data_IF_039956279880
#
_entry.id   IF_039956279880
#
_cell.length_a   1.000
_cell.length_b   1.000
_cell.length_c   1.000
_cell.angle_alpha   90.00
_cell.angle_beta   90.00
_cell.angle_gamma   90.00
#
_symmetry.space_group_name_H-M   'P 1'
#
loop_
_entity.id
_entity.type
_entity.pdbx_description
1 polymer ?
#
# COMPACT_ATOMS: atom_id res chain seq x y z
N UNK A 1 30.65 -68.15 13.03
CA UNK A 1 29.26 -67.25 12.75
C UNK A 1 28.88 -67.27 11.44
N UNK A 2 28.35 -67.92 11.12
CA UNK A 2 27.66 -67.48 9.41
C UNK A 2 26.89 -66.32 8.94
N UNK A 3 27.10 -65.22 7.93
CA UNK A 3 26.60 -64.77 7.63
C UNK A 3 25.67 -64.55 6.69
N UNK A 4 24.35 -65.37 6.29
CA UNK A 4 24.02 -65.04 5.26
C UNK A 4 23.33 -64.21 4.66
N UNK A 5 23.44 -64.25 3.35
CA UNK A 5 23.47 -63.19 2.00
C UNK A 5 21.53 -63.28 1.65
N UNK A 6 21.11 -62.48 1.39
CA UNK A 6 19.85 -62.53 0.76
C UNK A 6 19.49 -61.39 0.16
N UNK A 7 18.74 -61.39 -1.02
CA UNK A 7 19.16 -60.45 -1.92
C UNK A 7 17.79 -59.83 -2.75
N UNK A 8 17.17 -58.94 -2.65
CA UNK A 8 16.70 -57.94 -3.61
C UNK A 8 14.78 -58.55 -3.98
N UNK A 9 14.34 -57.79 -4.09
CA UNK A 9 12.54 -57.88 -4.47
C UNK A 9 12.73 -56.41 -4.94
N UNK A 10 12.46 -55.51 -6.11
CA UNK A 10 12.10 -54.19 -6.88
C UNK A 10 10.84 -54.48 -6.54
N UNK A 11 10.24 -53.24 -6.77
CA UNK A 11 8.51 -52.73 -6.75
C UNK A 11 8.64 -51.44 -7.36
N UNK A 12 8.73 -51.34 -9.21
CA UNK A 12 8.87 -50.36 -9.47
C UNK A 12 7.18 -49.99 -10.37
N UNK A 13 6.60 -49.44 -9.23
CA UNK A 13 5.40 -49.15 -10.06
C UNK A 13 4.40 -47.31 -9.83
N UNK A 14 4.56 -46.79 -10.20
CA UNK A 14 3.80 -45.64 -9.81
C UNK A 14 4.06 -44.28 -10.50
N UNK A 15 3.53 -44.58 -11.92
CA UNK A 15 3.38 -43.49 -12.99
C UNK A 15 1.94 -42.84 -12.73
N UNK A 16 2.01 -41.79 -12.41
CA UNK A 16 1.11 -40.27 -12.86
C UNK A 16 -0.44 -41.20 -13.55
N UNK A 17 -1.88 -40.48 -13.37
CA UNK A 17 -2.53 -39.78 -14.64
C UNK A 17 -3.58 -39.56 -13.64
N UNK A 18 -3.94 -38.16 -13.66
CA UNK A 18 -5.44 -37.53 -13.70
C UNK A 18 -6.04 -37.33 -12.96
N UNK A 19 -6.92 -36.56 -12.79
CA UNK A 19 -7.85 -35.49 -11.82
C UNK A 19 -8.94 -36.11 -12.00
N UNK A 20 -10.25 -36.12 -11.28
CA UNK A 20 -11.34 -36.11 -10.93
C UNK A 20 -11.93 -35.61 -9.98
N UNK A 21 -12.53 -34.35 -9.76
CA UNK A 21 -13.17 -33.72 -8.72
C UNK A 21 -14.95 -34.72 -8.91
N UNK A 22 -15.34 -35.56 -8.61
CA UNK A 22 -16.45 -36.39 -8.62
C UNK A 22 -17.62 -35.27 -8.13
N UNK A 23 -18.47 -34.39 -9.03
CA UNK A 23 -19.37 -33.98 -9.18
C UNK A 23 -20.84 -34.78 -9.24
N UNK A 24 -21.25 -35.27 -8.23
CA UNK A 24 -22.48 -36.11 -7.97
C UNK A 24 -23.74 -35.27 -8.45
N UNK A 25 -24.15 -35.07 -9.18
CA UNK A 25 -25.13 -34.72 -10.00
C UNK A 25 -26.28 -35.72 -10.52
N UNK A 26 -27.22 -35.72 -10.04
CA UNK A 26 -28.57 -36.80 -10.19
C UNK A 26 -28.92 -36.21 -11.48
N UNK A 27 -29.70 -37.16 -12.07
CA UNK A 27 -30.45 -36.43 -13.55
C UNK A 27 -32.18 -36.21 -13.31
N UNK A 28 -32.76 -35.03 -12.91
CA UNK A 28 -33.88 -34.74 -13.55
C UNK A 28 -34.50 -33.85 -14.02
N UNK A 29 -35.43 -33.84 -14.96
CA UNK A 29 -35.62 -33.09 -16.26
C UNK A 29 -36.67 -32.62 -15.16
N UNK A 30 -37.02 -31.25 -15.31
CA UNK A 30 -37.70 -30.32 -14.57
C UNK A 30 -37.71 -28.92 -15.40
N UNK A 31 -38.80 -28.42 -15.82
CA UNK A 31 -39.02 -27.07 -16.03
C UNK A 31 -39.48 -26.47 -15.04
N UNK A 32 -39.03 -25.10 -14.19
CA UNK A 32 -39.38 -24.41 -13.84
C UNK A 32 -38.74 -23.54 -12.68
N UNK A 33 -38.70 -22.13 -13.31
CA UNK A 33 -38.51 -20.74 -12.47
C UNK A 33 -37.70 -20.73 -11.24
N UNK A 34 -36.92 -19.77 -11.60
CA UNK A 34 -36.03 -18.89 -10.60
C UNK A 34 -35.00 -19.42 -9.75
N UNK A 35 -34.02 -19.02 -10.03
CA UNK A 35 -32.67 -18.73 -8.95
C UNK A 35 -32.12 -17.63 -9.79
N UNK A 36 -31.80 -16.64 -9.48
CA UNK A 36 -31.22 -15.42 -9.37
C UNK A 36 -29.68 -15.95 -8.69
N UNK A 37 -28.93 -16.27 -9.51
CA UNK A 37 -27.39 -16.71 -9.23
C UNK A 37 -26.89 -15.29 -8.46
N UNK A 38 -26.69 -14.92 -6.95
CA UNK A 38 -26.21 -13.78 -6.81
C UNK A 38 -24.72 -14.15 -7.49
N UNK A 39 -24.00 -13.24 -7.51
CA UNK A 39 -22.83 -13.16 -8.21
C UNK A 39 -21.91 -13.80 -6.65
N UNK A 40 -20.56 -14.28 -6.81
CA UNK A 40 -19.73 -14.85 -5.97
C UNK A 40 -19.65 -13.61 -4.90
N UNK A 41 -19.65 -13.61 -3.77
CA UNK A 41 -19.19 -12.59 -2.96
C UNK A 41 -17.50 -11.97 -3.27
N UNK A 42 -17.46 -10.84 -3.66
CA UNK A 42 -15.97 -10.41 -3.04
C UNK A 42 -15.23 -11.38 -1.78
N UNK A 43 -14.38 -12.21 -2.23
CA UNK A 43 -13.49 -12.75 -1.49
C UNK A 43 -12.28 -11.61 -1.71
N UNK A 44 -12.28 -10.26 -0.04
CA UNK A 44 -11.50 -9.54 -0.04
C UNK A 44 -10.52 -10.54 0.96
N UNK A 45 -9.98 -11.04 -0.02
CA UNK A 45 -8.16 -12.23 -0.11
C UNK A 45 -7.40 -10.60 -0.91
N UNK A 46 -7.40 -9.20 0.03
CA UNK A 46 -7.05 -8.10 -0.35
C UNK A 46 -5.02 -8.92 -0.52
N UNK A 47 -4.82 -9.25 -1.63
CA UNK A 47 -3.65 -9.61 -2.62
C UNK A 47 -2.87 -8.04 -2.50
N UNK A 48 -2.49 -7.56 -0.93
CA UNK A 48 -1.17 -6.80 -1.16
C UNK A 48 -0.24 -7.42 -1.67
N UNK A 49 0.24 -6.87 -3.25
CA UNK A 49 0.68 -7.49 -4.14
C UNK A 49 2.16 -6.41 -3.63
N UNK A 50 2.83 -7.55 -3.13
CA UNK A 50 4.32 -6.84 -2.41
C UNK A 50 5.12 -6.81 -3.90
N UNK A 51 5.06 -5.67 -4.44
CA UNK A 51 5.58 -5.53 -5.61
C UNK A 51 6.18 -3.83 -5.36
N UNK A 52 7.43 -4.02 -4.25
CA UNK A 52 8.31 -3.62 -4.55
C UNK A 52 7.86 -2.11 -4.16
N UNK A 53 7.66 -1.66 -3.12
CA UNK A 53 7.46 -0.30 -3.23
C UNK A 53 7.09 -0.10 -1.00
N UNK A 54 6.65 1.39 -0.69
CA UNK A 54 6.40 1.17 1.00
C UNK A 54 5.20 1.32 1.20
N UNK A 55 3.95 0.87 -0.10
CA UNK A 55 2.72 0.68 0.37
C UNK A 55 1.68 2.59 0.44
N UNK A 56 2.42 3.52 0.07
CA UNK A 56 1.47 4.98 0.70
C UNK A 56 0.46 4.58 -0.31
N UNK A 57 -0.76 5.17 -0.29
CA UNK A 57 -1.95 5.35 -0.69
C UNK A 57 -1.88 6.18 -1.98
N UNK A 58 -2.18 5.70 -3.16
CA UNK A 58 -2.05 6.81 -4.21
C UNK A 58 -3.10 8.01 -3.85
N UNK A 59 -3.76 8.17 -3.55
CA UNK A 59 -4.69 9.69 -3.03
C UNK A 59 -3.76 10.31 -2.39
N UNK A 60 -2.70 10.31 -1.30
CA UNK A 60 -2.18 10.77 -0.51
C UNK A 60 -0.89 11.56 -1.25
N UNK A 61 -0.43 10.80 -2.32
CA UNK A 61 0.41 11.12 -3.35
C UNK A 61 -0.37 12.08 -4.57
N UNK A 62 -1.48 12.46 -4.20
CA UNK A 62 -2.13 13.27 -5.47
C UNK A 62 -1.27 14.77 -5.35
N UNK A 63 -1.22 15.03 -6.65
CA UNK A 63 -0.34 16.31 -6.95
C UNK A 63 0.92 16.85 -6.28
N UNK A 64 1.66 15.69 -5.75
CA UNK A 64 2.55 15.63 -5.37
C UNK A 64 4.01 15.25 -6.83
N UNK A 65 5.06 16.00 -7.41
CA UNK A 65 5.75 16.10 -7.82
C UNK A 65 6.06 14.66 -7.98
N UNK A 66 6.28 14.10 -10.00
CA UNK A 66 6.88 12.96 -9.88
C UNK A 66 7.90 12.36 -9.46
N UNK A 67 9.12 13.62 -9.23
CA UNK A 67 10.55 13.67 -8.79
C UNK A 67 10.57 13.59 -7.02
N UNK A 68 9.07 14.00 -6.08
CA UNK A 68 8.93 13.02 -5.42
C UNK A 68 7.88 12.09 -4.64
N UNK A 69 7.24 11.77 -6.25
CA UNK A 69 6.48 10.77 -5.56
C UNK A 69 6.82 9.59 -5.88
N UNK A 70 7.59 9.30 -7.23
CA UNK A 70 8.35 8.14 -7.32
C UNK A 70 9.40 7.56 -6.55
N UNK A 71 10.38 8.25 -5.94
CA UNK A 71 11.06 7.82 -4.64
C UNK A 71 10.36 7.53 -3.66
N UNK A 72 9.47 8.14 -3.09
CA UNK A 72 8.19 7.74 -1.87
C UNK A 72 7.70 6.11 -2.48
N UNK A 73 7.19 5.70 -3.56
CA UNK A 73 6.88 4.69 -3.79
C UNK A 73 7.86 3.99 -3.98
N UNK A 74 8.89 4.37 -4.24
CA UNK A 74 10.19 2.96 -4.78
C UNK A 74 10.67 2.77 -3.21
N UNK A 75 10.62 3.49 -1.70
CA UNK A 75 11.07 3.81 -0.78
C UNK A 75 12.70 4.06 -1.24
N UNK A 76 12.99 4.91 -1.98
CA UNK A 76 14.20 5.39 -2.21
C UNK A 76 14.55 6.82 -1.62
N UNK A 77 15.12 6.96 -0.11
CA UNK A 77 14.58 8.16 0.40
C UNK A 77 16.06 8.73 0.71
N UNK A 78 16.65 8.92 -0.32
CA UNK A 78 17.63 10.02 -0.70
C UNK A 78 17.83 11.14 -0.03
N UNK A 79 19.36 11.97 0.49
CA UNK A 79 19.78 13.19 1.12
C UNK A 79 19.26 14.29 0.61
N UNK A 80 18.49 14.33 -0.60
CA UNK A 80 18.36 14.76 -1.67
C UNK A 80 16.71 15.42 -1.80
N UNK A 81 15.80 14.01 -0.93
CA UNK A 81 14.57 14.08 -1.29
C UNK A 81 13.85 15.23 -0.91
N UNK A 82 13.96 15.68 0.83
CA UNK A 82 13.62 16.85 1.24
C UNK A 82 13.85 17.96 0.87
N UNK A 83 15.16 18.20 0.46
CA UNK A 83 14.68 19.76 -0.22
C UNK A 83 13.58 19.37 -1.57
N UNK A 84 14.25 18.36 -2.37
CA UNK A 84 13.08 18.13 -3.59
C UNK A 84 11.65 18.98 -3.53
N UNK A 85 11.15 17.93 -1.46
CA UNK A 85 10.10 18.06 -1.60
C UNK A 85 9.82 19.42 -1.07
N UNK A 86 10.48 19.99 -0.70
CA UNK A 86 10.33 21.50 -0.03
C UNK A 86 9.55 22.51 -1.08
N UNK A 87 10.79 22.61 -2.05
CA UNK A 87 11.70 23.38 -4.04
C UNK A 87 10.02 22.80 -4.36
N UNK A 88 9.59 21.70 -4.52
CA UNK A 88 8.45 21.54 -5.18
C UNK A 88 7.31 21.89 -4.62
N UNK A 89 6.97 21.73 -3.69
CA UNK A 89 5.67 21.93 -2.83
C UNK A 89 4.83 23.52 -2.60
N UNK A 90 5.78 24.28 -2.97
CA UNK A 90 4.66 25.88 -3.27
C UNK A 90 4.81 25.69 -5.16
N UNK A 91 4.78 24.45 -5.73
CA UNK A 91 3.78 24.35 -6.93
C UNK A 91 2.71 23.66 -7.03
N UNK A 92 2.22 22.73 -5.58
CA UNK A 92 1.29 22.02 -5.25
C UNK A 92 0.02 22.72 -5.25
N UNK A 93 -0.86 22.06 -6.27
CA UNK A 93 -2.51 22.92 -6.88
C UNK A 93 -2.31 24.09 -7.02
N UNK A 94 -0.90 24.41 -7.86
CA UNK A 94 -0.60 26.52 -8.48
C UNK A 94 -2.10 26.52 -9.16
N UNK A 95 -3.08 26.03 -9.65
CA UNK A 95 -3.96 26.08 -10.79
C UNK A 95 -4.88 26.29 -9.99
N UNK A 96 -5.11 26.37 -8.74
CA UNK A 96 -6.41 27.11 -7.90
C UNK A 96 -6.68 28.42 -7.43
N UNK A 97 -6.97 28.76 -7.07
CA UNK A 97 -7.62 30.27 -6.44
C UNK A 97 -6.18 30.15 -4.59
N UNK A 98 -5.87 30.82 -4.35
CA UNK A 98 -4.98 30.72 -2.85
C UNK A 98 -6.39 30.54 -1.86
N UNK A 99 -7.41 30.98 -2.10
CA UNK A 99 -8.22 30.04 -0.60
C UNK A 99 -8.74 28.69 -1.44
N UNK A 100 -8.90 28.47 -2.30
CA UNK A 100 -9.47 26.88 -2.61
C UNK A 100 -8.18 26.08 -2.64
N UNK A 101 -7.04 26.65 -3.08
CA UNK A 101 -5.79 25.93 -2.76
C UNK A 101 -5.61 26.09 -1.16
N UNK A 102 -5.76 26.82 0.04
CA UNK A 102 -5.22 26.52 1.28
C UNK A 102 -6.33 25.77 1.60
N UNK A 103 -7.34 25.55 1.48
CA UNK A 103 -8.64 24.41 1.44
C UNK A 103 -8.22 22.91 1.51
N UNK A 104 -7.63 22.41 -0.09
CA UNK A 104 -6.98 21.78 -0.60
C UNK A 104 -5.83 20.82 0.06
N UNK A 105 -4.83 21.89 0.34
CA UNK A 105 -3.75 21.31 1.14
C UNK A 105 -4.11 20.89 2.67
N UNK A 106 -4.94 21.86 3.37
CA UNK A 106 -5.33 21.17 4.41
C UNK A 106 -6.20 19.88 4.57
N UNK A 107 -7.15 19.84 3.79
CA UNK A 107 -7.66 18.16 3.25
C UNK A 107 -6.91 17.57 3.07
N UNK A 108 -5.74 17.52 2.17
CA UNK A 108 -4.80 16.42 2.19
C UNK A 108 -3.69 15.99 3.38
N UNK A 109 -3.51 17.32 4.23
CA UNK A 109 -2.63 17.27 5.23
C UNK A 109 -3.66 16.62 6.41
N UNK A 110 -4.59 16.64 6.96
CA UNK A 110 -4.99 15.99 7.48
C UNK A 110 -5.08 14.50 6.97
N UNK A 111 -6.11 13.87 5.83
CA UNK A 111 -5.66 12.69 5.60
C UNK A 111 -4.62 11.98 5.78
N UNK A 112 -3.26 12.64 5.51
CA UNK A 112 -1.52 12.50 5.41
C UNK A 112 -1.42 11.90 7.44
N UNK A 113 -1.81 13.11 8.32
CA UNK A 113 -1.79 13.40 9.05
C UNK A 113 -2.41 11.79 10.11
N UNK A 114 -4.00 11.42 9.71
CA UNK A 114 -4.21 10.38 9.56
C UNK A 114 -3.20 9.30 9.54
N UNK A 115 -2.82 8.74 7.99
CA UNK A 115 -2.09 8.10 7.90
C UNK A 115 -1.01 7.29 8.61
N UNK A 116 -0.08 8.67 9.37
CA UNK A 116 0.88 8.88 9.67
C UNK A 116 0.70 8.15 11.30
N UNK A 117 -0.40 8.66 11.54
CA UNK A 117 -0.74 8.20 13.08
C UNK A 117 -1.05 6.76 13.30
N UNK A 118 -1.61 6.18 11.92
CA UNK A 118 -1.81 4.92 12.12
C UNK A 118 -1.38 4.16 11.83
N UNK A 119 0.05 4.39 11.05
CA UNK A 119 1.40 3.91 10.75
C UNK A 119 2.41 3.90 11.99
N UNK A 120 2.22 4.73 12.37
CA UNK A 120 2.92 5.35 13.74
C UNK A 120 2.12 3.80 14.72
N UNK A 121 1.13 3.91 15.04
CA UNK A 121 0.22 2.96 15.95
C UNK A 121 0.79 1.52 15.75
N UNK A 122 0.83 1.43 14.09
CA UNK A 122 0.89 -0.08 13.49
C UNK A 122 2.67 -0.75 14.34
N UNK A 123 3.55 -0.13 13.93
CA UNK A 123 4.77 0.44 14.77
C UNK A 123 5.03 -0.03 15.66
N UNK A 124 4.37 0.69 16.65
CA UNK A 124 4.29 0.41 18.37
C UNK A 124 3.82 -0.84 18.32
N UNK A 125 2.71 -1.38 17.82
CA UNK A 125 2.22 -2.80 17.92
C UNK A 125 2.90 -4.00 17.47
N UNK A 126 3.65 -3.57 16.35
CA UNK A 126 4.50 -4.77 15.72
C UNK A 126 5.94 -4.39 17.10
N UNK A 127 6.60 -3.80 17.42
CA UNK A 127 7.35 -3.51 18.61
C UNK A 127 7.24 -4.44 20.03
N UNK A 128 5.74 -4.49 20.22
CA UNK A 128 5.35 -5.15 21.55
C UNK A 128 5.54 -6.71 21.09
N UNK A 129 5.23 -7.74 20.11
CA UNK A 129 4.83 -8.29 19.16
C UNK A 129 6.13 -9.77 20.29
N UNK A 130 7.11 -8.74 19.95
CA UNK A 130 8.39 -9.53 20.24
C UNK A 130 8.56 -10.57 18.77
N UNK A 131 8.25 -10.98 18.16
CA UNK A 131 8.46 -12.11 16.87
C UNK A 131 9.63 -11.53 16.12
N UNK A 132 10.45 -12.49 15.55
CA UNK A 132 11.34 -12.60 14.85
C UNK A 132 11.12 -11.86 13.36
N UNK A 133 10.31 -12.01 13.14
CA UNK A 133 9.81 -11.24 11.76
C UNK A 133 8.96 -9.96 11.74
N UNK A 134 9.63 -9.39 12.85
CA UNK A 134 8.71 -8.15 13.40
C UNK A 134 9.59 -7.04 13.42
N UNK A 135 10.89 -7.51 12.85
CA UNK A 135 12.35 -6.44 12.72
C UNK A 135 12.26 -6.51 11.73
N UNK A 136 12.12 -7.03 10.66
CA UNK A 136 11.51 -6.33 9.07
C UNK A 136 10.41 -5.73 8.57
N UNK A 137 9.11 -5.69 9.62
CA UNK A 137 8.23 -4.84 9.61
C UNK A 137 8.17 -3.63 10.37
N UNK A 138 9.21 -3.94 11.22
CA UNK A 138 9.47 -2.17 11.59
C UNK A 138 10.05 -1.40 11.04
N UNK A 139 11.13 -1.71 10.58
CA UNK A 139 12.25 -1.42 9.52
C UNK A 139 11.28 -0.58 8.31
N UNK A 140 10.56 -1.65 7.75
CA UNK A 140 9.41 -1.37 6.71
C UNK A 140 8.87 -0.51 6.93
N UNK A 141 7.87 -0.31 8.32
CA UNK A 141 7.05 0.66 8.97
C UNK A 141 8.29 2.30 9.35
N UNK A 142 9.03 1.97 9.65
CA UNK A 142 10.12 2.95 9.60
C UNK A 142 10.26 3.84 8.53
N UNK A 143 10.28 3.32 7.62
CA UNK A 143 10.60 4.06 5.76
C UNK A 143 9.60 4.29 5.97
N UNK A 144 7.95 3.91 5.95
CA UNK A 144 6.35 4.19 5.40
C UNK A 144 6.29 5.77 6.47
N UNK A 145 7.11 6.01 7.69
CA UNK A 145 6.80 6.91 8.54
C UNK A 145 7.80 8.14 7.75
N UNK A 146 8.57 7.70 8.14
CA UNK A 146 9.92 8.67 7.26
C UNK A 146 9.15 8.83 5.31
N UNK A 147 8.69 8.41 4.70
CA UNK A 147 8.41 8.74 3.51
C UNK A 147 7.03 9.43 3.40
N UNK A 148 5.75 9.28 4.45
CA UNK A 148 4.43 10.11 4.80
C UNK A 148 5.08 11.76 5.38
N UNK A 149 6.40 11.90 6.14
CA UNK A 149 6.90 12.61 6.86
C UNK A 149 7.51 13.58 5.90
N UNK A 150 7.94 13.24 4.89
CA UNK A 150 8.57 14.11 3.41
C UNK A 150 7.45 14.63 2.83
N UNK A 151 6.37 13.55 2.72
CA UNK A 151 5.12 13.97 2.09
C UNK A 151 4.76 15.37 2.55
N UNK A 152 4.10 15.06 3.99
CA UNK A 152 3.94 16.35 4.81
C UNK A 152 4.51 17.60 4.09
N UNK A 153 5.71 17.38 4.41
CA UNK A 153 6.37 18.46 4.57
C UNK A 153 6.02 19.09 3.30
N UNK A 154 6.54 18.31 1.87
CA UNK A 154 5.72 19.20 0.54
C UNK A 154 4.46 19.47 0.77
N UNK A 155 3.46 18.79 1.42
CA UNK A 155 2.17 19.31 1.58
C UNK A 155 2.27 21.08 2.90
N UNK A 156 3.03 21.17 3.63
CA UNK A 156 3.28 22.32 4.20
C UNK A 156 4.01 23.24 3.56
N UNK A 157 5.11 22.96 2.39
CA UNK A 157 5.68 24.19 1.39
C UNK A 157 4.17 24.44 1.19
N UNK A 158 4.07 23.77 0.68
CA UNK A 158 2.20 24.49 -0.63
C UNK A 158 1.88 25.10 0.57
N UNK A 159 1.08 25.13 1.60
CA UNK A 159 0.28 25.85 2.30
C UNK A 159 1.25 26.80 2.87
N UNK A 160 2.27 26.98 3.12
CA UNK A 160 2.77 28.20 3.29
C UNK A 160 2.68 29.15 2.02
N UNK A 161 3.31 29.09 0.45
CA UNK A 161 3.01 29.59 -0.16
C UNK A 161 1.74 29.90 -0.87
N UNK A 162 0.62 29.32 -0.03
CA UNK A 162 -0.80 29.55 -0.42
C UNK A 162 -1.27 30.45 0.34
N UNK A 163 -0.93 30.50 1.56
CA UNK A 163 -1.53 31.42 2.58
C UNK A 163 -0.49 32.67 2.39
N UNK A 164 0.67 33.15 2.21
CA UNK A 164 1.23 33.72 1.68
C UNK A 164 1.08 34.84 0.52
N UNK A 165 0.31 34.00 -0.73
CA UNK A 165 -0.28 34.55 -1.56
C UNK A 165 -1.29 35.23 -1.19
N UNK A 166 -2.12 34.89 -0.24
CA UNK A 166 -3.44 35.06 0.06
C UNK A 166 -3.13 36.07 1.45
N UNK A 167 -2.38 36.27 1.63
CA UNK A 167 -2.08 37.25 3.08
C UNK A 167 -1.62 38.78 1.64
N UNK A 168 -1.02 38.88 1.10
CA UNK A 168 -0.98 39.47 -0.04
C UNK A 168 -2.13 40.33 -0.81
N UNK A 169 -2.67 39.19 -1.41
CA UNK A 169 -4.06 39.86 -1.91
C UNK A 169 -4.84 40.51 -1.01
N UNK A 170 -5.06 40.12 -0.11
CA UNK A 170 -5.63 41.06 1.12
C UNK A 170 -5.14 41.86 1.70
N UNK A 171 -3.82 42.57 1.09
CA UNK A 171 -2.96 43.64 1.78
C UNK A 171 -3.01 44.83 0.15
N UNK A 172 -3.60 44.33 -0.87
CA UNK A 172 -3.67 45.00 -1.92
C UNK A 172 -4.74 45.59 -2.09
N UNK A 173 -5.96 45.28 -1.13
CA UNK A 173 -7.87 45.40 -1.33
C UNK A 173 -8.07 46.30 -0.52
#
# INVERSE_FOLDING_TARGET
MMAMKASIANTLLGLKKAGSTSCLAPPTSGIGLASRSLPPSPCASRKSSLVGGLGISPELLEGAEPSVAAPLVAGDLDDGLMSRAKDTGKFLYKYLEPSERVEKINDMIGKLKTALDAETTSRLELSQSGENDSIKLIAQSDLRVQALSVLLLHYCAGLQHAQEALEKAKNEN
#
